data_IF_884494565508
#
_entry.id   IF_884494565508
#
_cell.length_a   1.000
_cell.length_b   1.000
_cell.length_c   1.000
_cell.angle_alpha   90.00
_cell.angle_beta   90.00
_cell.angle_gamma   90.00
#
_symmetry.space_group_name_H-M   'P 1'
#
loop_
_entity.id
_entity.type
_entity.pdbx_description
1 polymer ?
#
# COMPACT_ATOMS: atom_id res chain seq x y z
N UNK A 1 -5.59 -48.68 10.31
CA UNK A 1 -5.49 -47.37 11.43
C UNK A 1 -6.12 -47.18 12.56
N UNK A 2 -6.26 -47.22 12.84
CA UNK A 2 -6.68 -46.36 14.44
C UNK A 2 -7.81 -45.14 14.47
N UNK A 3 -8.89 -45.10 15.09
CA UNK A 3 -9.55 -44.07 15.22
C UNK A 3 -9.13 -42.62 16.06
N UNK A 4 -7.61 -43.07 16.83
CA UNK A 4 -6.70 -41.87 17.23
C UNK A 4 -5.92 -41.13 16.32
N UNK A 5 -5.60 -42.14 14.39
CA UNK A 5 -4.62 -41.59 13.79
C UNK A 5 -5.75 -40.49 12.73
N UNK A 6 -7.33 -41.64 12.51
CA UNK A 6 -7.66 -40.47 12.28
C UNK A 6 -8.44 -38.97 12.30
N UNK A 7 -8.30 -39.11 14.01
CA UNK A 7 -8.35 -37.86 14.71
C UNK A 7 -7.30 -36.75 14.23
N UNK A 8 -6.43 -37.71 13.95
CA UNK A 8 -4.90 -36.79 13.66
C UNK A 8 -5.04 -36.00 11.99
N UNK A 9 -5.38 -37.20 11.51
CA UNK A 9 -5.08 -36.55 10.13
C UNK A 9 -6.54 -35.73 9.94
N UNK A 10 -7.58 -35.54 10.27
CA UNK A 10 -8.77 -34.48 10.74
C UNK A 10 -7.99 -33.52 11.28
N UNK A 11 -7.88 -33.49 12.12
CA UNK A 11 -6.58 -32.15 12.85
C UNK A 11 -6.08 -31.31 12.23
N UNK A 12 -4.90 -32.35 11.43
CA UNK A 12 -3.98 -31.71 10.60
C UNK A 12 -4.53 -30.69 9.23
N UNK A 13 -5.78 -31.80 8.70
CA UNK A 13 -6.20 -30.86 7.40
C UNK A 13 -6.83 -29.50 8.02
N UNK A 14 -7.77 -29.39 9.09
CA UNK A 14 -8.40 -28.14 9.85
C UNK A 14 -6.79 -27.54 10.35
N UNK A 15 -6.01 -27.87 10.70
CA UNK A 15 -4.76 -26.61 11.18
C UNK A 15 -4.07 -26.05 9.65
N UNK A 16 -3.90 -27.15 8.67
CA UNK A 16 -3.57 -26.45 7.35
C UNK A 16 -4.92 -25.64 6.87
N UNK A 17 -5.97 -25.64 6.89
CA UNK A 17 -7.22 -24.64 6.70
C UNK A 17 -7.10 -23.34 7.12
N UNK A 18 -6.81 -23.18 8.40
CA UNK A 18 -6.30 -22.64 9.46
C UNK A 18 -5.11 -21.28 9.11
N UNK A 19 -4.02 -22.71 8.49
CA UNK A 19 -2.80 -21.85 8.76
C UNK A 19 -3.30 -20.77 7.07
N UNK A 20 -3.54 -21.19 5.95
CA UNK A 20 -4.36 -21.24 4.87
C UNK A 20 -5.31 -19.65 5.10
N UNK A 21 -6.20 -19.43 6.26
CA UNK A 21 -6.91 -18.81 6.60
C UNK A 21 -6.23 -17.55 6.49
N UNK A 22 -4.93 -17.30 7.64
CA UNK A 22 -3.88 -16.47 8.57
C UNK A 22 -3.33 -15.98 7.26
N UNK A 23 -2.73 -16.99 6.72
CA UNK A 23 -1.50 -16.34 5.40
C UNK A 23 -2.05 -15.46 4.53
N UNK A 24 -3.66 -15.92 4.19
CA UNK A 24 -4.87 -15.15 3.04
C UNK A 24 -5.03 -13.66 3.64
N UNK A 25 -5.69 -13.78 4.91
CA UNK A 25 -5.91 -12.75 5.48
C UNK A 25 -4.36 -11.85 5.71
N UNK A 26 -3.29 -11.75 5.88
CA UNK A 26 -2.45 -11.33 5.74
C UNK A 26 -1.99 -10.93 4.43
N UNK A 27 -2.02 -11.54 3.39
CA UNK A 27 -1.95 -10.93 2.11
C UNK A 27 -2.92 -10.05 1.76
N UNK A 28 -4.15 -10.55 2.50
CA UNK A 28 -5.27 -9.31 1.72
C UNK A 28 -4.99 -8.12 2.54
N UNK A 29 -5.46 -7.83 3.33
CA UNK A 29 -5.32 -6.54 4.09
C UNK A 29 -3.85 -6.09 4.41
N UNK A 30 -2.80 -6.56 3.26
CA UNK A 30 -1.60 -5.87 3.03
C UNK A 30 -1.47 -5.50 1.32
N UNK A 31 -2.69 -5.76 0.50
CA UNK A 31 -2.93 -5.97 -0.57
C UNK A 31 -4.25 -4.55 -0.89
N UNK A 32 -4.86 -4.51 0.21
CA UNK A 32 -6.43 -4.28 -0.18
C UNK A 32 -6.16 -2.26 -0.63
N UNK A 33 -6.40 -2.21 -1.52
CA UNK A 33 -7.04 -0.37 -1.65
C UNK A 33 -7.54 0.39 -0.64
N UNK A 34 -7.02 1.12 0.58
CA UNK A 34 -8.05 1.32 1.54
C UNK A 34 -9.03 2.38 0.73
N UNK A 35 -8.75 3.44 0.00
CA UNK A 35 -9.25 4.39 -0.29
C UNK A 35 -10.97 3.35 -1.04
N UNK A 36 -10.68 2.81 -1.82
CA UNK A 36 -11.79 1.94 -2.58
C UNK A 36 -12.80 0.90 -1.31
N UNK A 37 -11.89 0.47 -0.33
CA UNK A 37 -12.87 -0.22 0.77
C UNK A 37 -13.73 1.22 1.53
N UNK A 38 -13.19 2.08 1.67
CA UNK A 38 -13.45 3.76 2.43
C UNK A 38 -15.14 3.62 1.73
N UNK A 39 -14.72 3.77 0.17
CA UNK A 39 -15.83 3.96 -0.65
C UNK A 39 -17.03 3.01 -0.56
N UNK A 40 -16.91 1.39 -0.16
CA UNK A 40 -17.50 0.74 0.02
C UNK A 40 -18.38 0.58 0.89
N UNK A 41 -17.59 1.48 2.07
CA UNK A 41 -18.11 1.41 3.57
C UNK A 41 -18.94 2.89 3.25
N UNK A 42 -18.65 3.83 2.88
CA UNK A 42 -19.45 5.16 3.09
C UNK A 42 -21.05 4.67 2.23
N UNK A 43 -20.68 4.12 0.83
CA UNK A 43 -22.15 3.61 0.31
C UNK A 43 -22.35 2.69 0.90
N UNK A 44 -22.30 2.78 2.43
CA UNK A 44 -23.41 2.02 3.18
C UNK A 44 -22.74 0.02 3.70
N UNK A 45 -22.06 0.07 2.53
CA UNK A 45 -21.64 -1.68 3.27
C UNK A 45 -20.93 -1.29 4.73
N UNK A 46 -21.78 -2.04 4.96
CA UNK A 46 -21.52 -2.39 6.95
C UNK A 46 -20.01 -3.32 6.99
N UNK A 47 -19.90 -4.55 5.93
CA UNK A 47 -18.71 -5.25 5.95
C UNK A 47 -17.39 -4.43 5.61
N UNK A 48 -17.33 -3.61 4.82
CA UNK A 48 -16.57 -3.35 4.28
C UNK A 48 -15.82 -1.78 5.11
N UNK A 49 -16.93 -1.17 5.88
CA UNK A 49 -16.57 -0.28 7.35
C UNK A 49 -16.24 -0.79 7.95
N UNK A 50 -16.25 -2.47 8.55
CA UNK A 50 -15.97 -3.43 9.65
C UNK A 50 -14.34 -3.46 9.21
N UNK A 51 -14.03 -3.98 8.29
CA UNK A 51 -12.91 -4.59 7.38
C UNK A 51 -11.80 -2.85 7.76
N UNK A 52 -12.47 -1.88 7.10
CA UNK A 52 -11.36 -0.69 6.99
C UNK A 52 -11.27 -0.04 8.32
N UNK A 53 -12.22 -0.32 9.13
CA UNK A 53 -11.98 0.08 10.90
C UNK A 53 -10.98 -0.37 11.19
N UNK A 54 -10.82 -2.09 10.81
CA UNK A 54 -9.98 -3.35 11.46
C UNK A 54 -8.35 -2.60 10.84
N UNK A 55 -8.41 -2.44 9.59
CA UNK A 55 -7.13 -1.66 8.86
C UNK A 55 -6.65 -0.60 9.43
N UNK A 56 -7.30 0.16 10.25
CA UNK A 56 -6.57 1.10 10.79
C UNK A 56 -5.73 1.12 12.15
N UNK A 57 -6.11 -0.50 12.63
CA UNK A 57 -5.25 -1.07 13.27
C UNK A 57 -4.67 -1.33 13.03
N UNK A 58 -3.64 -1.84 12.11
CA UNK A 58 -2.97 -2.49 10.98
C UNK A 58 -1.69 -3.30 11.72
N UNK A 59 -1.02 -2.40 12.69
CA UNK A 59 0.13 -3.53 13.72
C UNK A 59 -0.48 -4.28 14.74
N UNK A 60 -1.71 -4.01 15.36
CA UNK A 60 -2.86 -5.13 16.19
C UNK A 60 -3.14 -6.39 14.88
N UNK A 61 -3.60 -6.33 14.49
CA UNK A 61 -4.42 -7.08 13.32
C UNK A 61 -3.00 -8.05 12.61
N UNK A 62 -1.53 -7.39 12.24
CA UNK A 62 -0.67 -8.34 11.77
C UNK A 62 0.07 -9.02 12.54
N UNK A 63 0.03 -8.34 14.00
CA UNK A 63 0.59 -9.22 14.47
C UNK A 63 -0.62 -10.39 15.69
N UNK A 64 -1.77 -10.36 15.20
CA UNK A 64 -2.65 -11.16 15.55
C UNK A 64 -2.62 -12.13 14.81
N UNK A 65 -2.47 -12.07 13.42
CA UNK A 65 -2.38 -13.22 12.08
C UNK A 65 -1.36 -13.83 12.49
N UNK A 66 0.28 -13.18 12.77
CA UNK A 66 1.08 -13.83 12.65
C UNK A 66 1.54 -14.41 13.78
N UNK A 67 0.76 -14.30 15.38
CA UNK A 67 0.70 -15.22 16.35
C UNK A 67 -0.35 -16.40 15.97
N UNK A 68 -1.35 -16.22 15.27
CA UNK A 68 -2.21 -17.14 14.97
C UNK A 68 -1.75 -18.12 13.86
N UNK A 69 -1.03 -18.00 12.63
CA UNK A 69 -0.56 -18.85 11.84
C UNK A 69 0.87 -19.24 12.76
N UNK A 70 1.94 -18.71 13.16
CA UNK A 70 2.57 -19.66 14.31
C UNK A 70 2.28 -20.72 15.03
N UNK A 71 1.22 -20.25 15.92
CA UNK A 71 0.44 -21.56 16.66
C UNK A 71 -0.09 -22.66 15.54
N UNK A 72 -0.59 -22.21 14.81
CA UNK A 72 -1.35 -23.36 13.76
C UNK A 72 -0.33 -24.34 13.02
N UNK A 73 1.33 -23.34 12.59
CA UNK A 73 2.14 -24.07 11.78
C UNK A 73 2.98 -25.20 13.17
N UNK A 74 3.37 -24.36 14.30
CA UNK A 74 3.91 -24.99 14.99
C UNK A 74 3.17 -26.66 15.40
N UNK A 75 1.72 -26.40 16.05
CA UNK A 75 0.84 -27.18 16.34
C UNK A 75 0.62 -28.53 14.95
N UNK A 76 0.45 -27.64 13.99
CA UNK A 76 0.38 -28.66 12.62
C UNK A 76 1.72 -29.86 12.28
N UNK A 77 2.92 -29.38 12.54
CA UNK A 77 4.45 -29.88 12.78
C UNK A 77 4.05 -30.98 13.92
N UNK A 78 3.96 -30.55 15.03
CA UNK A 78 3.80 -31.34 16.28
C UNK A 78 2.86 -32.72 15.95
N UNK A 79 1.19 -32.59 15.82
CA UNK A 79 0.73 -33.65 15.03
C UNK A 79 1.11 -34.12 14.56
N UNK A 80 1.91 -33.59 13.11
CA UNK A 80 1.99 -34.86 12.39
C UNK A 80 3.31 -35.34 12.30
N UNK A 81 4.33 -35.40 13.24
CA UNK A 81 5.43 -35.96 13.83
C UNK A 81 5.05 -37.05 14.97
N UNK A 82 4.22 -37.00 15.44
CA UNK A 82 3.11 -38.03 16.17
C UNK A 82 2.80 -38.72 15.33
N UNK A 83 1.91 -38.65 14.31
CA UNK A 83 1.20 -39.41 13.32
C UNK A 83 2.24 -40.08 12.77
N UNK A 84 3.84 -39.61 12.09
CA UNK A 84 4.29 -40.05 11.26
C UNK A 84 5.28 -41.17 11.86
N UNK A 85 5.56 -40.67 13.47
CA UNK A 85 6.29 -41.85 14.24
C UNK A 85 5.07 -42.94 14.21
N UNK A 86 3.92 -43.04 14.40
CA UNK A 86 3.32 -44.14 14.11
C UNK A 86 3.52 -44.83 13.25
N UNK A 87 3.36 -44.08 11.87
CA UNK A 87 3.26 -44.98 10.89
C UNK A 87 4.20 -45.26 10.18
N UNK A 88 5.51 -44.87 10.78
CA UNK A 88 6.94 -45.10 10.19
C UNK A 88 7.55 -46.14 11.04
N UNK A 89 8.96 -45.06 11.79
CA UNK A 89 8.76 -45.54 13.12
C UNK A 89 9.69 -44.25 13.69
N UNK A 90 9.97 -44.55 14.76
CA UNK A 90 10.73 -43.53 15.93
C UNK A 90 11.80 -42.54 15.27
N UNK A 91 12.77 -43.73 14.12
CA UNK A 91 14.33 -43.29 13.79
C UNK A 91 13.62 -42.01 12.75
N UNK A 92 12.60 -42.39 11.90
CA UNK A 92 12.50 -42.01 10.31
C UNK A 92 11.14 -40.88 10.26
N UNK A 93 10.26 -41.01 11.23
CA UNK A 93 9.00 -40.60 11.27
C UNK A 93 9.31 -39.23 11.21
N UNK A 94 10.24 -38.39 12.22
CA UNK A 94 10.35 -37.06 12.52
C UNK A 94 10.74 -36.42 11.41
N UNK A 95 11.72 -37.10 10.32
CA UNK A 95 12.31 -36.26 9.33
C UNK A 95 11.70 -36.80 8.03
N UNK A 96 10.39 -37.89 7.90
CA UNK A 96 9.88 -37.41 7.16
C UNK A 96 7.95 -36.68 7.13
N UNK A 97 8.26 -36.38 8.17
CA UNK A 97 7.31 -35.25 8.52
C UNK A 97 7.45 -34.26 8.17
N UNK A 98 8.43 -33.63 8.72
CA UNK A 98 9.18 -32.38 8.70
C UNK A 98 9.13 -32.18 6.82
N UNK A 99 9.48 -33.02 5.89
CA UNK A 99 9.56 -33.04 4.63
C UNK A 99 7.51 -32.48 3.84
N UNK A 100 7.22 -33.61 4.45
CA UNK A 100 5.80 -33.64 3.90
C UNK A 100 5.18 -32.47 4.76
N UNK A 101 5.12 -31.89 5.78
CA UNK A 101 4.48 -30.77 6.17
C UNK A 101 5.04 -29.61 5.69
N UNK A 102 6.24 -29.53 5.24
CA UNK A 102 7.00 -28.26 4.77
C UNK A 102 6.37 -27.97 3.24
N UNK A 103 6.26 -29.26 2.74
CA UNK A 103 5.70 -29.22 1.11
C UNK A 103 4.04 -28.63 1.54
N UNK A 104 3.18 -29.44 2.34
CA UNK A 104 2.13 -29.53 2.76
C UNK A 104 1.48 -27.90 2.94
N UNK A 105 2.18 -27.44 3.92
CA UNK A 105 1.96 -26.05 4.41
C UNK A 105 2.62 -24.85 3.82
N UNK A 106 3.79 -25.35 2.86
CA UNK A 106 4.16 -23.95 2.15
C UNK A 106 3.10 -24.16 0.53
N UNK A 107 2.41 -25.19 0.30
CA UNK A 107 1.83 -25.11 -1.09
C UNK A 107 0.26 -24.96 -0.60
N UNK A 108 -1.01 -25.57 0.37
CA UNK A 108 -1.74 -25.10 0.76
C UNK A 108 -2.12 -24.41 1.89
N UNK A 109 -1.29 -23.80 3.03
CA UNK A 109 -1.19 -22.84 3.74
C UNK A 109 -0.68 -21.49 3.98
N UNK A 110 0.49 -21.20 2.39
CA UNK A 110 0.88 -20.43 2.29
C UNK A 110 0.50 -19.54 0.76
N UNK A 111 1.38 -20.09 -0.04
CA UNK A 111 1.97 -20.27 -1.52
C UNK A 111 0.15 -19.63 -2.03
N UNK A 112 -0.66 -20.90 -2.33
CA UNK A 112 -1.87 -20.52 -2.99
C UNK A 112 -2.61 -19.94 -2.40
N UNK A 113 -2.89 -19.61 -0.74
CA UNK A 113 -3.87 -18.76 -0.37
C UNK A 113 -3.71 -17.62 -0.54
N UNK A 114 -2.17 -17.21 0.03
CA UNK A 114 -1.49 -15.71 -0.31
C UNK A 114 -2.12 -15.30 -2.00
N UNK A 115 -2.02 -16.28 -3.25
CA UNK A 115 -1.94 -16.30 -4.70
C UNK A 115 -3.68 -15.22 -4.56
N UNK A 116 -4.26 -16.42 -3.95
CA UNK A 116 -5.84 -16.51 -3.88
C UNK A 116 -6.32 -15.17 -3.69
N UNK A 117 -6.11 -14.69 -2.36
CA UNK A 117 -5.87 -13.43 -1.43
C UNK A 117 -5.90 -12.15 -2.07
N UNK A 118 -4.65 -12.35 -3.14
CA UNK A 118 -3.94 -11.03 -4.28
C UNK A 118 -5.07 -10.49 -5.02
N UNK A 119 -5.35 -11.36 -5.54
CA UNK A 119 -6.48 -11.38 -7.13
C UNK A 119 -7.77 -10.58 -6.33
N UNK A 120 -8.31 -11.06 -4.92
CA UNK A 120 -9.27 -10.23 -4.50
C UNK A 120 -9.54 -9.82 -2.91
N UNK A 121 -8.31 -8.67 -2.58
CA UNK A 121 -7.87 -8.64 -1.44
C UNK A 121 -9.48 -7.69 -0.77
N UNK A 122 -10.57 -7.18 -1.34
CA UNK A 122 -11.04 -6.37 0.11
C UNK A 122 -12.18 -7.57 0.29
N UNK A 123 -12.53 -8.29 -1.05
CA UNK A 123 -13.69 -9.12 -1.04
C UNK A 123 -13.23 -10.21 0.18
N UNK A 124 -12.02 -10.57 0.25
CA UNK A 124 -11.90 -11.36 1.46
C UNK A 124 -11.25 -10.70 2.50
N UNK A 125 -10.81 -9.63 3.08
CA UNK A 125 -10.75 -9.04 3.62
C UNK A 125 -11.94 -8.85 4.74
N UNK A 126 -13.10 -8.66 3.92
CA UNK A 126 -14.68 -8.44 4.49
C UNK A 126 -14.97 -9.77 5.20
N UNK A 127 -14.51 -11.06 4.14
CA UNK A 127 -15.04 -12.08 5.07
C UNK A 127 -14.18 -12.55 6.11
N UNK A 128 -12.97 -11.94 6.15
CA UNK A 128 -11.89 -12.78 7.39
C UNK A 128 -12.10 -11.55 8.66
N UNK A 129 -12.44 -10.64 8.30
CA UNK A 129 -12.64 -9.24 9.70
C UNK A 129 -13.74 -10.15 10.87
N UNK A 130 -14.65 -10.75 10.63
CA UNK A 130 -15.62 -11.01 11.74
C UNK A 130 -15.05 -12.07 12.45
N UNK A 131 -14.08 -13.03 11.81
CA UNK A 131 -13.29 -14.00 12.85
C UNK A 131 -12.00 -13.63 13.39
N UNK A 132 -11.16 -12.71 12.65
CA UNK A 132 -9.98 -11.90 12.83
C UNK A 132 -10.30 -11.04 14.17
N UNK A 133 -11.10 -10.29 14.43
CA UNK A 133 -11.89 -9.33 15.33
C UNK A 133 -12.21 -10.46 16.77
N UNK A 134 -12.44 -11.68 16.27
CA UNK A 134 -13.17 -12.26 17.80
C UNK A 134 -11.47 -12.89 18.30
N UNK A 135 -10.72 -13.27 16.85
CA UNK A 135 -9.64 -14.12 17.58
C UNK A 135 -8.35 -13.06 17.74
N UNK A 136 -8.43 -11.45 17.42
CA UNK A 136 -7.86 -10.08 17.72
C UNK A 136 -8.03 -10.21 19.65
N UNK A 137 -9.45 -10.47 20.09
CA UNK A 137 -9.81 -10.48 21.25
C UNK A 137 -9.25 -11.37 22.28
N UNK A 138 -9.35 -13.02 22.03
CA UNK A 138 -8.41 -14.22 22.32
C UNK A 138 -7.34 -14.16 22.35
N UNK A 139 -6.21 -13.24 21.21
CA UNK A 139 -4.65 -13.20 21.32
C UNK A 139 -4.42 -11.79 22.20
N UNK A 140 -5.20 -10.35 22.59
CA UNK A 140 -4.85 -9.70 23.02
C UNK A 140 -4.23 -9.89 24.37
N UNK A 141 -3.64 -10.91 24.94
CA UNK A 141 -2.68 -10.73 25.71
C UNK A 141 -1.27 -11.77 25.21
N UNK A 142 -1.12 -12.13 24.04
CA UNK A 142 -0.17 -12.34 23.24
C UNK A 142 0.49 -11.29 22.65
N UNK A 143 -0.89 -10.07 22.02
CA UNK A 143 -0.21 -9.51 21.48
C UNK A 143 -0.15 -8.16 21.92
N UNK A 144 -0.65 -7.84 23.14
CA UNK A 144 0.00 -6.83 23.91
C UNK A 144 1.63 -7.02 24.19
N UNK A 145 2.06 -8.51 24.25
CA UNK A 145 3.13 -8.74 25.31
C UNK A 145 4.33 -8.33 23.71
N UNK A 146 3.67 -8.58 22.27
CA UNK A 146 4.64 -8.38 21.15
C UNK A 146 4.60 -6.75 20.65
N UNK A 147 3.56 -5.91 21.11
CA UNK A 147 3.44 -4.35 20.92
C UNK A 147 4.17 -4.23 21.94
N UNK A 148 4.57 -4.24 23.35
CA UNK A 148 5.38 -3.87 24.52
C UNK A 148 7.10 -4.04 23.94
N UNK A 149 7.06 -5.09 23.12
CA UNK A 149 8.53 -5.90 23.06
C UNK A 149 8.78 -4.71 21.51
N UNK A 150 7.65 -4.20 21.01
CA UNK A 150 8.26 -3.33 19.92
C UNK A 150 8.14 -1.64 20.04
N UNK A 151 7.80 -1.13 21.28
CA UNK A 151 7.72 -0.01 21.66
C UNK A 151 9.39 0.04 22.51
N UNK A 152 10.07 -0.93 23.24
CA UNK A 152 10.48 -1.25 23.98
C UNK A 152 11.98 -1.11 22.53
N UNK A 153 12.48 -2.12 21.73
CA UNK A 153 13.05 -2.18 20.33
C UNK A 153 13.19 -0.31 20.20
N UNK A 154 11.98 -0.33 19.68
CA UNK A 154 11.54 0.97 18.93
C UNK A 154 12.41 2.70 19.58
N UNK A 155 12.60 2.65 21.15
CA UNK A 155 13.07 2.89 22.56
C UNK A 155 14.37 3.09 22.05
N UNK A 156 15.15 1.39 22.22
CA UNK A 156 16.43 1.15 21.61
C UNK A 156 16.87 1.66 20.48
N UNK A 157 16.49 1.82 19.83
CA UNK A 157 16.57 2.24 18.00
C UNK A 157 16.72 3.47 17.50
N UNK A 158 16.06 3.82 18.33
CA UNK A 158 15.37 5.63 18.01
C UNK A 158 15.25 6.00 16.81
N UNK A 159 14.18 5.18 16.02
CA UNK A 159 13.42 5.24 14.82
C UNK A 159 13.04 6.22 14.85
N UNK A 160 13.41 7.58 14.00
CA UNK A 160 13.21 8.94 13.89
C UNK A 160 11.81 8.67 12.92
N UNK A 161 10.49 8.84 12.76
CA UNK A 161 9.61 8.73 12.05
C UNK A 161 9.83 10.12 11.21
N UNK A 162 10.29 10.00 10.28
CA UNK A 162 10.38 11.14 9.32
C UNK A 162 8.56 11.03 9.13
N UNK A 163 7.72 11.55 9.68
CA UNK A 163 6.07 11.53 9.39
C UNK A 163 5.67 13.00 8.44
N UNK A 164 6.91 13.39 7.42
CA UNK A 164 6.85 14.28 6.58
C UNK A 164 6.13 13.50 5.66
N UNK A 165 5.32 13.83 4.93
CA UNK A 165 5.08 13.66 3.25
C UNK A 165 5.91 14.49 2.49
N UNK A 166 7.06 13.75 1.73
CA UNK A 166 7.74 14.58 0.68
C UNK A 166 6.88 14.82 -0.44
N UNK A 167 7.14 15.43 -1.09
CA UNK A 167 6.84 15.66 -3.00
C UNK A 167 6.57 14.64 -3.30
N UNK A 168 7.51 13.57 -3.33
CA UNK A 168 7.41 12.23 -3.87
C UNK A 168 6.20 11.41 -3.12
N UNK A 169 6.24 11.58 -2.55
CA UNK A 169 5.21 10.87 -1.89
C UNK A 169 3.64 11.02 -2.49
N UNK A 170 3.68 12.19 -2.27
CA UNK A 170 2.41 13.24 -2.55
C UNK A 170 2.32 12.62 -3.86
N UNK A 171 3.20 12.82 -4.95
CA UNK A 171 3.16 12.10 -6.90
C UNK A 171 2.54 10.61 -6.64
N UNK A 172 3.37 10.34 -5.80
CA UNK A 172 2.65 8.47 -5.47
C UNK A 172 1.55 8.53 -5.59
N UNK A 173 1.19 9.20 -4.19
CA UNK A 173 -0.72 9.01 -4.08
C UNK A 173 -1.91 9.45 -5.34
N UNK A 174 -1.04 10.34 -5.94
CA UNK A 174 -2.04 10.82 -6.78
C UNK A 174 -1.95 9.81 -8.16
N UNK A 175 -0.78 9.18 -8.54
CA UNK A 175 -0.13 7.61 -9.25
C UNK A 175 -1.25 6.94 -8.89
N UNK A 176 -1.54 6.37 -7.62
CA UNK A 176 -2.40 5.58 -7.09
C UNK A 176 -3.92 5.67 -7.86
N UNK A 177 -4.26 7.07 -6.89
CA UNK A 177 -5.63 7.48 -7.30
C UNK A 177 -6.06 7.24 -8.33
N UNK A 178 -5.24 7.89 -9.84
CA UNK A 178 -5.18 7.93 -11.04
C UNK A 178 -5.86 6.27 -11.50
N UNK A 179 -4.78 5.84 -11.61
CA UNK A 179 -4.62 4.15 -11.62
C UNK A 179 -6.02 3.29 -10.83
N UNK A 180 -6.46 3.47 -9.48
CA UNK A 180 -7.73 3.03 -9.21
C UNK A 180 -8.76 3.75 -9.24
N UNK A 181 -8.97 5.01 -10.78
CA UNK A 181 -10.23 5.37 -11.05
C UNK A 181 -10.86 6.17 -9.97
N UNK A 182 -10.33 6.91 -9.01
CA UNK A 182 -10.65 8.09 -8.28
C UNK A 182 -10.05 9.54 -8.69
N UNK A 183 -8.89 9.79 -9.88
CA UNK A 183 -8.73 11.18 -10.59
C UNK A 183 -8.92 10.80 -12.23
N UNK A 184 -8.99 11.12 -12.44
CA UNK A 184 -8.80 11.31 -14.17
C UNK A 184 -7.92 11.69 -14.56
N UNK A 185 -7.43 11.79 -15.94
CA UNK A 185 -5.24 12.02 -16.68
C UNK A 185 -5.72 13.95 -15.98
N UNK A 186 -6.83 14.28 -16.61
CA UNK A 186 -6.85 15.63 -16.39
C UNK A 186 -6.31 16.27 -15.01
N UNK A 187 -7.05 15.80 -14.09
CA UNK A 187 -6.81 16.34 -12.87
C UNK A 187 -5.86 16.05 -12.16
N UNK A 188 -5.13 14.99 -12.28
CA UNK A 188 -4.17 14.35 -12.26
C UNK A 188 -2.76 15.10 -12.17
N UNK A 189 -2.74 15.06 -13.86
CA UNK A 189 -1.70 16.15 -14.52
C UNK A 189 -2.30 17.80 -13.57
N UNK A 190 -3.25 18.82 -13.23
CA UNK A 190 -3.19 19.56 -12.52
C UNK A 190 -2.72 19.39 -11.61
N UNK A 191 -2.66 18.31 -10.47
CA UNK A 191 -2.13 18.57 -9.03
C UNK A 191 -0.58 18.11 -9.27
N UNK A 192 -0.11 17.24 -10.34
CA UNK A 192 1.20 17.35 -10.66
C UNK A 192 1.63 18.56 -10.85
N UNK A 193 1.34 19.35 -11.77
CA UNK A 193 1.84 20.62 -12.36
C UNK A 193 1.62 21.93 -10.84
N UNK A 194 0.91 21.66 -10.02
CA UNK A 194 0.69 22.32 -8.92
C UNK A 194 1.89 22.10 -7.88
N UNK A 195 1.97 21.06 -7.79
CA UNK A 195 3.54 19.91 -6.88
C UNK A 195 4.80 20.75 -7.46
N UNK A 196 5.21 20.52 -8.87
CA UNK A 196 6.25 21.37 -9.25
C UNK A 196 6.28 22.58 -9.66
N UNK A 197 5.08 23.79 -9.23
CA UNK A 197 5.14 24.68 -9.25
C UNK A 197 5.97 25.41 -8.45
N UNK A 198 6.21 25.26 -7.00
CA UNK A 198 6.85 25.32 -6.08
C UNK A 198 8.50 25.52 -6.19
N UNK A 199 8.56 24.15 -7.25
CA UNK A 199 10.38 23.96 -7.35
C UNK A 199 10.68 25.05 -8.34
N UNK A 200 9.90 25.28 -9.47
CA UNK A 200 10.04 26.31 -10.81
C UNK A 200 10.54 27.37 -10.05
N UNK A 201 11.90 27.83 -10.40
CA UNK A 201 12.39 29.49 -10.40
C UNK A 201 11.73 30.10 -10.93
N UNK A 202 11.29 31.38 -11.04
CA UNK A 202 11.04 32.45 -11.94
C UNK A 202 12.14 32.20 -13.29
N UNK A 203 13.30 32.40 -12.69
CA UNK A 203 14.30 32.61 -13.78
C UNK A 203 14.33 31.68 -14.67
N UNK A 204 13.57 30.02 -14.45
CA UNK A 204 14.09 29.37 -15.86
C UNK A 204 12.61 29.42 -16.69
N UNK A 205 11.24 30.22 -16.31
CA UNK A 205 10.22 30.88 -17.27
C UNK A 205 9.76 32.09 -17.52
N UNK A 206 11.58 32.94 -17.05
CA UNK A 206 11.11 34.14 -17.53
C UNK A 206 12.44 34.30 -18.76
N UNK A 207 11.49 35.36 -19.70
CA UNK A 207 11.99 35.01 -20.91
C UNK A 207 12.80 36.39 -20.74
N UNK A 208 14.86 35.99 -21.20
CA UNK A 208 15.34 37.18 -21.07
C UNK A 208 15.17 38.58 -21.73
N UNK A 209 15.71 39.68 -21.54
CA UNK A 209 15.58 40.63 -22.28
C UNK A 209 15.66 40.88 -23.55
N UNK A 210 17.05 39.85 -23.90
CA UNK A 210 17.41 40.08 -24.97
C UNK A 210 16.57 39.21 -25.89
N UNK A 211 15.64 38.42 -25.72
CA UNK A 211 15.08 37.82 -26.01
C UNK A 211 13.02 38.21 -26.66
N UNK A 212 12.88 39.16 -25.66
CA UNK A 212 11.65 39.55 -25.76
C UNK A 212 11.81 40.57 -27.60
N UNK A 213 10.47 40.58 -28.04
CA UNK A 213 10.50 41.00 -29.37
C UNK A 213 9.41 42.29 -28.63
N UNK A 214 9.73 43.37 -28.92
CA UNK A 214 8.79 44.12 -28.45
C UNK A 214 9.37 45.72 -29.41
N UNK A 215 7.94 46.50 -29.65
CA UNK A 215 8.32 47.63 -30.49
C UNK A 215 8.02 48.99 -29.42
N UNK A 216 8.89 49.99 -30.18
CA UNK A 216 9.01 51.50 -29.24
C UNK A 216 7.41 52.16 -30.04
N UNK A 217 7.10 52.68 -29.17
CA UNK A 217 5.71 54.02 -29.02
C UNK A 217 6.43 54.74 -30.35
N UNK A 218 7.33 54.97 -30.50
CA UNK A 218 7.53 55.73 -31.55
C UNK A 218 8.24 54.95 -33.09
N UNK A 219 7.42 54.05 -33.03
CA UNK A 219 7.87 53.14 -34.80
C UNK A 219 6.74 53.58 -35.23
N UNK A 220 6.97 53.39 -36.48
CA UNK A 220 5.92 53.58 -37.65
C UNK A 220 5.24 52.61 -37.99
N UNK A 221 3.86 52.58 -38.01
CA UNK A 221 3.06 51.65 -38.34
C UNK A 221 3.64 50.66 -38.76
N UNK A 222 4.42 50.53 -40.43
CA UNK A 222 5.09 50.18 -41.32
C UNK A 222 5.77 49.04 -40.72
N UNK A 223 6.96 49.44 -39.64
CA UNK A 223 7.44 48.82 -38.76
C UNK A 223 6.81 47.74 -37.86
N UNK A 224 6.10 48.60 -37.08
CA UNK A 224 5.05 47.73 -35.95
C UNK A 224 4.75 46.22 -37.40
N UNK A 225 3.92 46.12 -37.97
CA UNK A 225 2.96 45.65 -39.23
C UNK A 225 4.47 44.09 -39.41
N UNK A 226 5.34 44.78 -39.83
CA UNK A 226 6.71 43.88 -39.91
C UNK A 226 7.06 43.02 -38.69
N UNK A 227 7.12 43.27 -38.01
CA UNK A 227 7.62 42.79 -36.06
C UNK A 227 6.53 41.81 -36.18
N UNK A 228 5.18 42.23 -36.14
CA UNK A 228 4.16 41.04 -36.15
C UNK A 228 4.10 40.21 -37.06
N UNK A 229 4.01 40.36 -38.58
CA UNK A 229 4.35 39.68 -39.33
C UNK A 229 5.32 38.42 -38.80
N UNK A 230 6.94 39.15 -39.11
CA UNK A 230 7.83 38.28 -38.52
C UNK A 230 7.95 37.45 -37.62
N UNK A 231 7.64 37.88 -36.35
CA UNK A 231 7.66 37.10 -34.98
C UNK A 231 6.26 35.92 -35.02
N UNK A 232 5.15 36.31 -35.62
CA UNK A 232 3.77 35.20 -35.42
C UNK A 232 2.87 35.69 -34.17
N UNK A 233 3.51 36.74 -33.38
CA UNK A 233 3.04 37.10 -32.42
C UNK A 233 1.51 37.54 -32.34
N UNK A 234 0.74 37.60 -31.02
CA UNK A 234 -0.81 37.92 -31.83
C UNK A 234 -0.31 39.68 -30.10
N UNK A 235 0.21 39.36 -29.86
CA UNK A 235 0.34 40.71 -28.72
C UNK A 235 1.64 40.92 -28.75
N UNK A 236 2.83 42.60 -28.69
CA UNK A 236 3.85 43.14 -28.62
C UNK A 236 4.10 43.66 -27.37
N UNK A 237 4.73 43.78 -26.70
CA UNK A 237 5.41 44.45 -25.38
C UNK A 237 5.39 46.16 -25.97
N UNK A 238 5.05 47.06 -25.80
CA UNK A 238 5.20 48.14 -26.40
C UNK A 238 5.95 49.37 -25.10
N UNK A 239 7.22 49.78 -25.51
CA UNK A 239 8.16 50.61 -24.60
C UNK A 239 8.23 51.92 -25.42
N UNK A 240 8.39 52.59 -24.04
CA UNK A 240 8.64 54.07 -23.73
C UNK A 240 10.56 54.13 -23.47
N UNK A 241 11.45 55.20 -24.12
CA UNK A 241 12.52 55.09 -23.74
C UNK A 241 13.24 54.13 -23.36
N UNK A 242 13.15 53.19 -22.43
CA UNK A 242 14.17 51.89 -22.29
C UNK A 242 13.02 51.09 -21.69
N UNK A 243 13.38 50.07 -22.05
CA UNK A 243 12.48 48.49 -21.59
C UNK A 243 12.62 48.39 -19.88
N UNK A 244 13.48 49.26 -19.46
CA UNK A 244 13.25 49.15 -17.75
C UNK A 244 12.39 50.00 -16.77
N UNK A 245 11.41 50.76 -17.33
CA UNK A 245 10.64 51.92 -16.96
C UNK A 245 9.15 50.96 -16.11
N UNK A 246 9.09 49.84 -16.26
CA UNK A 246 8.30 48.98 -15.60
C UNK A 246 8.62 48.85 -13.65
N UNK A 247 8.55 49.63 -13.10
CA UNK A 247 8.53 49.49 -11.40
C UNK A 247 7.91 47.99 -11.45
N UNK A 248 8.46 47.02 -11.19
CA UNK A 248 8.12 45.92 -10.45
C UNK A 248 8.13 45.77 -8.95
N UNK A 249 6.87 45.96 -8.55
CA UNK A 249 6.36 45.73 -7.54
C UNK A 249 6.12 44.54 -7.09
#
# INVERSE_FOLDING_TARGET
>A
MDTRSWVQIICLVLLILFSAFFSASETAFTSLNRIRLKTMADDGNKKAANAYKMGENYDKLLSTVLVGNNIVNITASSVATVLFIKLINESKGPTVSTIIMTVLLLIFGEVTPKTLAKEMPEKYAMFATPFLRALTVILTPAVAFFMLWKKLLSKIFKFKKDDTITGDELLNIVDEAESGGGLDEDESDLIRSAISFYECPVGDILTPRVDVIAVSKDDSVEKIASVFNDSGFSRLPVYSCLLYTSDAA
#
